data_IF_685777056402
#
_entry.id   IF_685777056402
#
_cell.length_a   1.000
_cell.length_b   1.000
_cell.length_c   1.000
_cell.angle_alpha   90.00
_cell.angle_beta   90.00
_cell.angle_gamma   90.00
#
_symmetry.space_group_name_H-M   'P 1'
#
loop_
_entity.id
_entity.type
_entity.pdbx_description
1 polymer ?
#
# COMPACT_ATOMS: atom_id res chain seq x y z
N UNK A 1 11.10 3.87 -11.35
CA UNK A 1 11.87 3.50 -10.13
C UNK A 1 11.10 2.69 -9.66
N UNK A 2 12.29 1.31 -9.57
CA UNK A 2 12.00 -0.48 -9.16
C UNK A 2 12.52 -0.90 -7.75
N UNK A 3 11.94 -1.32 -6.95
CA UNK A 3 11.87 -1.34 -5.22
C UNK A 3 12.57 -2.79 -4.94
N UNK A 4 13.11 -2.92 -4.42
CA UNK A 4 13.11 -4.76 -3.70
C UNK A 4 12.25 -5.49 -3.53
N UNK A 5 11.71 -6.38 -3.32
CA UNK A 5 11.34 -7.48 -3.71
C UNK A 5 10.65 -7.09 -2.13
N UNK A 6 10.94 -7.07 -1.15
CA UNK A 6 10.64 -6.73 0.41
C UNK A 6 10.32 -5.04 0.76
N UNK A 7 10.58 -4.28 0.03
CA UNK A 7 10.13 -2.77 0.40
C UNK A 7 8.54 -3.39 0.44
N UNK A 8 8.55 -2.11 1.59
CA UNK A 8 6.67 -1.26 1.26
C UNK A 8 6.86 -0.40 0.45
N UNK A 9 5.73 -0.05 -0.30
CA UNK A 9 5.52 0.76 -1.51
C UNK A 9 5.16 1.82 -0.86
N UNK A 10 4.64 1.92 0.50
CA UNK A 10 3.73 3.20 0.65
C UNK A 10 5.02 4.18 0.96
N UNK A 11 5.94 3.92 1.81
CA UNK A 11 7.27 5.38 1.94
C UNK A 11 7.27 5.40 0.63
N UNK A 12 7.69 4.39 -0.38
CA UNK A 12 8.09 4.91 -1.44
C UNK A 12 7.61 6.20 -2.16
N UNK A 13 6.24 5.48 -2.35
CA UNK A 13 5.22 6.44 -3.24
C UNK A 13 5.14 7.80 -2.26
N UNK A 14 5.37 7.83 -0.86
CA UNK A 14 4.92 9.23 -0.19
C UNK A 14 5.65 9.89 -0.55
N UNK A 15 7.23 9.40 -1.15
CA UNK A 15 8.51 10.59 -1.29
C UNK A 15 7.82 11.48 -2.88
N UNK A 16 6.91 10.66 -3.40
CA UNK A 16 6.84 11.58 -4.46
C UNK A 16 5.91 12.58 -4.50
N UNK A 17 5.28 13.04 -2.86
CA UNK A 17 4.11 13.48 -2.59
C UNK A 17 4.52 14.96 -1.49
N UNK A 18 6.09 14.59 -0.80
CA UNK A 18 6.42 15.32 0.58
C UNK A 18 7.89 16.12 -0.01
N UNK A 19 8.42 15.14 -0.48
CA UNK A 19 9.73 15.62 -1.19
C UNK A 19 9.30 16.59 -2.43
N UNK A 20 10.06 18.01 -2.22
CA UNK A 20 9.82 18.97 -3.08
C UNK A 20 10.66 18.72 -3.85
N UNK A 21 11.90 18.70 -4.12
CA UNK A 21 12.61 18.40 -5.56
C UNK A 21 12.32 17.52 -6.32
N UNK A 22 11.80 16.05 -5.49
CA UNK A 22 10.97 14.99 -6.52
C UNK A 22 9.81 15.52 -6.93
N UNK A 23 9.09 15.82 -6.50
CA UNK A 23 7.34 16.51 -6.72
C UNK A 23 7.77 17.52 -8.21
N UNK A 24 8.53 18.40 -7.63
CA UNK A 24 8.78 19.64 -9.06
C UNK A 24 9.55 18.58 -10.20
N UNK A 25 9.62 17.53 -9.91
CA UNK A 25 10.35 16.70 -11.29
C UNK A 25 10.05 15.68 -11.86
N UNK A 26 9.34 15.22 -10.93
CA UNK A 26 8.48 13.70 -11.18
C UNK A 26 6.37 13.39 -10.87
N UNK A 27 6.25 13.00 -11.82
CA UNK A 27 4.85 12.76 -11.12
C UNK A 27 4.38 10.86 -11.35
N UNK A 28 4.23 10.50 -9.87
CA UNK A 28 3.92 9.20 -10.03
C UNK A 28 2.61 8.46 -10.68
N UNK A 29 2.68 8.15 -11.90
CA UNK A 29 1.62 7.63 -12.67
C UNK A 29 0.67 6.98 -12.20
N UNK A 30 1.45 5.51 -11.90
CA UNK A 30 0.91 4.04 -11.13
C UNK A 30 1.98 3.26 -10.40
N UNK A 31 1.53 2.08 -9.47
CA UNK A 31 2.42 1.50 -8.86
C UNK A 31 1.47 0.15 -9.27
N UNK A 32 2.95 -0.70 -10.25
CA UNK A 32 2.43 -1.94 -10.49
C UNK A 32 3.60 -2.79 -10.02
N UNK A 33 2.34 -3.82 -9.13
CA UNK A 33 3.23 -5.29 -8.76
C UNK A 33 3.81 -6.55 -9.93
N UNK A 34 4.81 -6.62 -10.13
CA UNK A 34 5.20 -7.74 -10.84
C UNK A 34 5.17 -9.07 -10.02
N UNK A 35 4.19 -10.04 -10.53
CA UNK A 35 3.81 -10.97 -9.67
C UNK A 35 4.61 -12.36 -10.36
N UNK A 36 5.10 -13.38 -9.62
CA UNK A 36 5.58 -14.55 -10.49
C UNK A 36 4.39 -15.36 -10.31
N UNK A 37 3.47 -16.31 -11.31
CA UNK A 37 2.45 -17.02 -11.43
C UNK A 37 3.10 -18.31 -10.33
N UNK A 38 4.07 -18.95 -10.77
CA UNK A 38 4.45 -20.03 -10.04
C UNK A 38 4.46 -20.06 -7.95
N UNK A 39 4.98 -18.95 -8.30
CA UNK A 39 5.67 -18.64 -6.44
C UNK A 39 4.91 -17.83 -5.69
N UNK A 40 3.96 -17.21 -6.35
CA UNK A 40 3.20 -16.18 -5.22
C UNK A 40 2.58 -16.65 -4.32
N UNK A 41 1.46 -18.28 -4.55
CA UNK A 41 0.59 -18.51 -3.53
C UNK A 41 1.81 -18.74 -2.45
N UNK A 42 2.47 -19.25 -2.24
CA UNK A 42 3.69 -19.59 -0.73
C UNK A 42 4.30 -18.32 -0.20
N UNK A 43 4.28 -17.36 -1.28
CA UNK A 43 5.00 -15.97 -0.98
C UNK A 43 3.95 -15.07 -0.39
N UNK A 44 2.72 -14.85 -0.53
CA UNK A 44 1.53 -14.41 0.00
C UNK A 44 1.04 -15.09 1.26
N UNK A 45 1.02 -16.33 1.52
CA UNK A 45 0.98 -17.09 3.03
C UNK A 45 2.42 -16.97 3.67
N UNK A 46 3.69 -16.88 3.41
CA UNK A 46 4.83 -16.41 4.29
C UNK A 46 4.61 -14.96 4.15
N UNK A 47 4.68 -13.39 3.29
CA UNK A 47 5.24 -12.54 3.44
C UNK A 47 4.20 -11.73 3.35
N UNK A 48 4.14 -11.01 4.70
CA UNK A 48 3.36 -9.63 4.77
C UNK A 48 3.65 -8.75 3.66
N UNK A 49 4.94 -8.16 3.46
CA UNK A 49 5.05 -7.12 2.37
C UNK A 49 4.81 -7.76 1.24
N UNK A 50 4.91 -8.98 0.43
CA UNK A 50 4.05 -9.64 -0.79
C UNK A 50 2.84 -9.26 -0.85
N UNK A 51 1.96 -9.23 0.01
CA UNK A 51 0.98 -8.70 0.19
C UNK A 51 0.12 -7.27 0.42
N UNK A 52 1.29 -6.48 0.91
CA UNK A 52 1.11 -5.14 0.84
C UNK A 52 1.49 -4.48 -0.46
N UNK A 53 2.37 -4.89 -0.97
CA UNK A 53 2.98 -4.98 -2.78
C UNK A 53 1.46 -5.29 -3.66
N UNK A 54 1.02 -6.04 -3.17
CA UNK A 54 -0.35 -6.77 -3.94
C UNK A 54 -1.75 -6.07 -3.80
N UNK A 55 -1.93 -5.58 -2.09
CA UNK A 55 -2.76 -4.76 -1.75
C UNK A 55 -2.60 -3.18 -2.27
N UNK A 56 -1.05 -2.97 -2.47
CA UNK A 56 -1.08 -1.15 -2.83
C UNK A 56 -0.69 -0.77 -4.29
N UNK A 57 -1.03 -2.27 -5.24
CA UNK A 57 -1.05 -2.25 -6.28
C UNK A 57 -1.57 -1.17 -7.27
N UNK A 58 -1.68 -0.32 -8.17
CA UNK A 58 -3.24 -0.22 -9.05
C UNK A 58 -3.26 -0.92 -10.33
N UNK A 59 -2.23 -1.73 -10.58
CA UNK A 59 -2.20 -3.05 -11.08
C UNK A 59 -1.22 -4.13 -11.29
N UNK A 60 -1.29 -5.29 -11.50
CA UNK A 60 -0.47 -6.13 -11.44
C UNK A 60 0.00 -7.24 -13.04
N UNK A 61 0.94 -7.40 -12.88
CA UNK A 61 1.38 -8.18 -14.28
C UNK A 61 2.13 -9.53 -13.43
N UNK A 62 1.25 -10.20 -13.85
CA UNK A 62 1.13 -12.37 -13.56
C UNK A 62 2.02 -12.23 -14.81
N UNK A 63 2.94 -12.40 -14.25
CA UNK A 63 4.41 -13.06 -14.98
C UNK A 63 4.44 -14.13 -14.93
N UNK A 64 5.03 -14.96 -15.78
CA UNK A 64 5.44 -16.59 -15.62
C UNK A 64 4.65 -17.62 -15.65
N UNK A 65 2.84 -16.95 -16.52
CA UNK A 65 1.99 -17.41 -16.46
C UNK A 65 2.22 -18.92 -17.48
N UNK A 66 3.04 -19.09 -18.05
CA UNK A 66 3.61 -20.64 -19.04
C UNK A 66 3.89 -21.85 -18.50
N UNK A 67 4.60 -21.04 -16.97
CA UNK A 67 5.11 -22.25 -15.97
C UNK A 67 3.96 -23.00 -15.13
N UNK A 68 2.23 -22.07 -15.23
CA UNK A 68 1.29 -22.40 -14.34
C UNK A 68 0.28 -23.16 -15.14
N UNK A 69 -0.45 -24.49 -14.54
CA UNK A 69 -1.79 -24.56 -15.30
C UNK A 69 -2.69 -23.56 -14.85
N UNK A 70 -3.71 -23.82 -16.11
CA UNK A 70 -5.17 -22.96 -15.80
C UNK A 70 -5.90 -22.87 -14.56
N UNK A 71 -5.79 -24.18 -13.86
CA UNK A 71 -6.27 -24.09 -12.59
C UNK A 71 -5.42 -23.71 -11.57
N UNK A 72 -4.07 -23.56 -11.61
CA UNK A 72 -3.05 -22.51 -10.90
C UNK A 72 -3.30 -21.42 -10.74
N UNK A 73 -3.59 -20.82 -11.97
CA UNK A 73 -3.49 -19.31 -13.02
C UNK A 73 -5.21 -19.16 -12.19
N UNK A 74 -6.04 -19.69 -12.49
CA UNK A 74 -7.39 -19.42 -11.86
C UNK A 74 -7.18 -19.10 -10.06
N UNK A 75 -6.75 -19.87 -10.19
CA UNK A 75 -6.52 -19.79 -8.17
C UNK A 75 -5.65 -18.90 -7.71
N UNK A 76 -4.62 -18.13 -8.66
CA UNK A 76 -3.78 -17.17 -7.91
C UNK A 76 -4.68 -16.03 -8.35
N UNK A 77 -5.25 -16.13 -9.31
CA UNK A 77 -5.56 -14.68 -9.66
C UNK A 77 -6.98 -14.55 -8.60
N UNK A 78 -7.74 -15.48 -8.31
CA UNK A 78 -8.80 -15.21 -7.27
C UNK A 78 -7.92 -14.91 -5.64
N UNK A 79 -7.58 -15.52 -5.46
CA UNK A 79 -6.15 -15.08 -4.32
C UNK A 79 -5.73 -13.41 -4.81
N UNK A 80 -5.42 -12.98 -6.05
CA UNK A 80 -4.45 -11.77 -5.70
C UNK A 80 -6.37 -10.83 -5.75
N UNK A 81 -7.37 -11.21 -6.19
CA UNK A 81 -8.39 -10.39 -6.47
C UNK A 81 -9.05 -10.22 -4.79
N UNK A 82 -8.52 -11.18 -4.32
CA UNK A 82 -8.92 -10.90 -2.74
C UNK A 82 -7.92 -9.93 -2.06
N UNK A 83 -7.02 -9.97 -2.32
CA UNK A 83 -5.97 -8.81 -1.47
C UNK A 83 -6.49 -7.24 -2.28
N UNK A 84 -6.93 -7.59 -3.51
CA UNK A 84 -6.90 -6.02 -4.37
C UNK A 84 -8.04 -6.11 -5.12
N UNK A 85 -9.35 -6.34 -5.14
CA UNK A 85 -10.47 -6.32 -6.67
C UNK A 85 -10.35 -5.25 -7.19
N UNK A 86 -9.73 -4.06 -7.22
CA UNK A 86 -9.53 -3.08 -8.18
C UNK A 86 -9.00 -3.17 -9.16
N UNK A 87 -7.76 -3.49 -8.59
CA UNK A 87 -6.25 -3.94 -9.92
C UNK A 87 -6.45 -4.72 -10.78
N UNK A 88 -6.56 -4.45 -12.27
CA UNK A 88 -6.49 -5.06 -13.28
C UNK A 88 -5.11 -6.22 -13.37
N UNK A 89 -5.49 -7.24 -13.97
CA UNK A 89 -3.86 -8.49 -13.49
C UNK A 89 -4.30 -8.42 -15.47
N UNK A 90 -3.33 -8.20 -15.69
CA UNK A 90 -2.19 -8.42 -16.99
C UNK A 90 -1.57 -9.81 -17.39
N UNK A 91 -2.12 -10.85 -17.54
CA UNK A 91 -1.05 -12.11 -17.64
C UNK A 91 0.33 -11.64 -18.63
N UNK A 92 1.60 -12.25 -18.38
CA UNK A 92 2.47 -11.99 -19.19
C UNK A 92 3.34 -13.46 -19.32
N UNK A 93 4.23 -13.62 -20.48
CA UNK A 93 5.65 -14.05 -20.01
C UNK A 93 6.71 -13.74 -20.54
N UNK A 94 7.55 -13.42 -19.20
CA UNK A 94 8.96 -13.03 -19.61
C UNK A 94 8.94 -11.63 -19.87
N UNK A 95 7.81 -11.14 -18.96
CA UNK A 95 7.22 -9.37 -18.07
C UNK A 95 6.79 -8.50 -19.82
N UNK A 96 6.21 -9.48 -20.83
CA UNK A 96 5.74 -9.05 -21.91
C UNK A 96 4.70 -8.34 -21.98
N UNK A 97 4.83 -7.56 -21.68
CA UNK A 97 3.47 -6.14 -22.18
C UNK A 97 3.47 -5.01 -22.73
N UNK A 98 2.46 -4.94 -23.15
CA UNK A 98 2.02 -3.53 -23.73
C UNK A 98 3.00 -2.65 -23.35
N UNK A 99 3.52 -1.47 -23.57
CA UNK A 99 3.97 -0.45 -22.34
C UNK A 99 2.75 1.00 -22.14
N UNK A 100 1.75 0.72 -23.00
CA UNK A 100 0.27 1.94 -23.22
C UNK A 100 -0.57 0.86 -22.34
N UNK A 101 -0.26 0.04 -21.45
CA UNK A 101 -1.04 -0.68 -20.53
C UNK A 101 -0.16 -0.67 -19.12
N UNK A 102 0.95 -0.44 -19.35
CA UNK A 102 1.35 0.02 -18.03
C UNK A 102 1.87 1.34 -17.62
N UNK A 103 2.05 2.43 -18.75
CA UNK A 103 2.18 3.50 -18.59
C UNK A 103 1.35 4.57 -18.67
N UNK A 104 1.15 5.96 -17.79
CA UNK A 104 0.13 6.96 -18.78
C UNK A 104 -0.86 6.61 -17.55
N UNK A 105 -1.13 5.54 -16.86
CA UNK A 105 -2.58 5.03 -16.59
C UNK A 105 -2.99 6.48 -15.23
N UNK A 106 -2.54 7.40 -15.21
CA UNK A 106 -2.72 8.35 -14.33
C UNK A 106 -3.50 7.92 -13.01
N UNK A 107 -3.00 7.11 -12.35
CA UNK A 107 -3.58 6.30 -11.18
C UNK A 107 -3.60 7.47 -10.02
N UNK A 108 -2.52 8.47 -10.01
CA UNK A 108 -2.06 9.09 -8.83
C UNK A 108 -2.72 10.87 -9.47
N UNK A 109 -3.66 11.22 -9.24
CA UNK A 109 -3.49 12.61 -9.73
C UNK A 109 -3.22 13.52 -8.17
N UNK A 110 -1.92 14.08 -7.85
CA UNK A 110 -1.76 14.65 -6.49
C UNK A 110 -3.46 16.20 -7.20
N UNK A 111 -3.26 16.89 -8.10
CA UNK A 111 -3.69 18.18 -8.28
C UNK A 111 -5.09 17.85 -7.93
N UNK A 112 -5.76 17.36 -8.44
CA UNK A 112 -7.24 16.39 -7.93
C UNK A 112 -7.40 15.89 -6.65
N UNK A 113 -6.35 15.61 -6.04
CA UNK A 113 -6.56 15.27 -4.58
C UNK A 113 -6.66 16.95 -3.63
N UNK A 114 -5.78 17.50 -4.43
CA UNK A 114 -4.96 18.70 -3.76
C UNK A 114 -6.51 20.01 -3.57
N UNK A 115 -6.98 20.09 -4.88
CA UNK A 115 -8.44 20.55 -4.52
C UNK A 115 -9.60 19.98 -3.78
N UNK A 116 -9.26 18.84 -3.54
CA UNK A 116 -10.36 18.49 -2.81
C UNK A 116 -10.18 18.14 -1.32
N UNK A 117 -8.96 18.02 -1.02
CA UNK A 117 -8.47 18.32 0.25
C UNK A 117 -6.74 18.94 0.58
N UNK A 118 -6.69 19.79 0.27
CA UNK A 118 -5.75 20.87 0.50
C UNK A 118 -4.53 20.54 1.64
N UNK A 119 -5.03 19.82 2.66
CA UNK A 119 -4.47 19.67 3.49
C UNK A 119 -3.99 17.75 3.68
N UNK A 120 -4.13 17.20 2.60
CA UNK A 120 -3.58 16.35 2.34
C UNK A 120 -2.24 15.85 2.43
N UNK A 121 -1.30 16.72 1.77
CA UNK A 121 0.02 16.63 1.88
C UNK A 121 0.62 17.43 3.39
N UNK A 122 -0.22 18.04 3.96
CA UNK A 122 0.13 18.45 5.49
C UNK A 122 -1.12 18.15 6.44
N UNK A 123 -1.40 17.20 6.84
CA UNK A 123 -1.94 16.65 7.80
C UNK A 123 -1.90 17.96 9.04
N UNK A 124 -2.89 18.31 9.41
CA UNK A 124 -2.66 19.62 10.91
C UNK A 124 -1.81 18.73 11.96
N UNK A 125 -0.45 19.27 12.10
CA UNK A 125 0.51 18.61 13.29
C UNK A 125 -0.49 18.73 14.68
N UNK A 126 -1.69 17.95 15.30
CA UNK A 126 -1.63 17.93 16.47
C UNK A 126 -2.80 16.78 16.39
N UNK A 127 -2.44 15.69 16.66
CA UNK A 127 -3.69 14.30 17.29
C UNK A 127 -2.30 12.90 17.62
N UNK A 128 -1.07 13.28 17.58
CA UNK A 128 0.03 12.30 18.33
C UNK A 128 0.95 13.74 19.26
N UNK A 129 0.89 13.72 20.07
CA UNK A 129 1.54 14.62 21.36
C UNK A 129 3.22 14.46 21.52
N UNK A 130 3.55 14.50 20.22
CA UNK A 130 5.31 14.59 19.61
C UNK A 130 5.58 16.39 19.57
N UNK A 131 5.67 16.50 20.70
CA UNK A 131 6.46 17.95 20.28
C UNK A 131 7.53 17.51 20.48
N UNK A 132 8.77 17.85 19.08
CA UNK A 132 9.98 17.98 18.79
C UNK A 132 10.47 19.16 19.67
N UNK A 133 10.93 18.78 21.04
CA UNK A 133 11.40 20.02 21.48
C UNK A 133 12.82 20.07 21.02
N UNK A 134 13.42 21.35 20.54
CA UNK A 134 14.89 21.51 20.29
C UNK A 134 16.07 20.85 21.30
N UNK A 135 15.72 20.47 22.11
CA UNK A 135 17.10 20.28 22.66
C UNK A 135 17.27 18.48 23.14
N UNK A 136 17.25 17.91 21.64
CA UNK A 136 17.75 16.42 22.05
C UNK A 136 19.32 16.69 21.82
N UNK A 137 19.68 16.78 22.81
CA UNK A 137 21.50 17.03 22.99
C UNK A 137 21.76 15.45 23.36
N UNK A 138 22.63 14.67 22.21
CA UNK A 138 22.96 13.46 22.15
C UNK A 138 24.01 13.67 22.98
N UNK A 139 24.14 13.12 24.16
CA UNK A 139 25.04 12.84 25.19
C UNK A 139 25.60 11.19 24.92
N UNK A 140 26.62 11.36 24.40
CA UNK A 140 27.34 9.68 23.97
C UNK A 140 27.61 9.55 25.31
N UNK A 141 26.97 8.27 26.36
CA UNK A 141 27.73 7.42 27.40
C UNK A 141 28.06 6.36 26.92
N UNK A 142 29.00 6.28 26.80
CA UNK A 142 30.29 5.23 26.90
C UNK A 142 30.02 3.84 27.82
N UNK A 143 29.45 3.05 27.31
CA UNK A 143 29.74 2.07 28.51
C UNK A 143 30.10 1.00 27.95
N UNK A 144 31.70 0.24 29.02
CA UNK A 144 31.95 -1.06 28.97
C UNK A 144 31.27 -2.19 29.35
N UNK A 145 31.15 -2.74 28.22
CA UNK A 145 31.56 -4.90 28.18
C UNK A 145 31.54 -5.60 28.90
N UNK A 146 31.51 -5.96 30.08
CA UNK A 146 31.94 -6.70 30.57
C UNK A 146 30.63 -8.04 30.53
N UNK A 147 31.39 -9.10 29.63
CA UNK A 147 30.73 -10.25 29.31
C UNK A 147 30.52 -11.39 29.92
N UNK A 148 29.58 -11.50 31.32
CA UNK A 148 29.12 -12.98 31.39
C UNK A 148 28.01 -13.75 30.41
N UNK A 149 28.89 -15.09 30.63
CA UNK A 149 28.11 -15.90 29.41
C UNK A 149 26.63 -16.71 30.67
N UNK A 150 25.65 -16.47 30.46
CA UNK A 150 24.88 -17.35 31.29
C UNK A 150 23.73 -17.65 30.45
N UNK A 151 24.32 -19.28 30.00
CA UNK A 151 23.31 -20.47 29.32
C UNK A 151 21.61 -20.99 30.06
N UNK A 152 20.87 -19.75 29.19
CA UNK A 152 19.63 -20.38 29.67
C UNK A 152 19.14 -20.56 28.48
N UNK A 153 19.14 -22.03 28.73
CA UNK A 153 18.25 -23.10 28.13
C UNK A 153 16.74 -22.91 27.27
N UNK A 154 16.34 -22.26 26.51
CA UNK A 154 15.08 -21.57 25.91
C UNK A 154 14.37 -23.37 25.67
N UNK A 155 13.63 -23.64 26.33
CA UNK A 155 12.40 -24.83 25.75
C UNK A 155 11.14 -24.03 24.40
N UNK A 156 11.77 -24.47 23.64
CA UNK A 156 10.42 -23.82 22.42
C UNK A 156 9.71 -24.47 22.19
N UNK A 157 8.53 -24.41 23.14
CA UNK A 157 7.09 -24.97 23.41
C UNK A 157 6.44 -24.56 21.31
N UNK A 158 5.66 -25.02 20.79
CA UNK A 158 5.21 -24.71 19.81
C UNK A 158 4.88 -23.30 20.19
N UNK A 159 4.95 -22.66 19.37
CA UNK A 159 4.27 -20.94 19.21
C UNK A 159 3.30 -21.04 18.76
N UNK A 160 1.87 -21.10 19.24
CA UNK A 160 0.90 -20.33 18.52
C UNK A 160 0.79 -19.22 17.41
N UNK A 161 0.43 -19.92 15.95
CA UNK A 161 0.81 -18.86 15.16
C UNK A 161 -0.21 -17.75 15.73
N UNK A 162 0.35 -16.25 16.02
CA UNK A 162 -0.42 -15.56 15.92
C UNK A 162 -0.66 -14.75 15.25
N UNK A 163 -1.74 -13.94 15.02
CA UNK A 163 -3.05 -13.94 14.24
C UNK A 163 -2.45 -13.60 13.15
N UNK A 164 -2.11 -13.94 11.86
CA UNK A 164 -1.91 -13.62 10.37
C UNK A 164 -2.61 -12.34 10.28
N UNK A 165 -2.37 -10.95 10.43
CA UNK A 165 -3.19 -10.10 9.86
C UNK A 165 -3.50 -9.79 8.96
N UNK A 166 -4.82 -10.51 8.25
CA UNK A 166 -5.38 -10.75 6.79
C UNK A 166 -5.56 -9.33 5.77
N UNK A 167 -4.78 -8.85 5.51
CA UNK A 167 -4.81 -7.85 4.40
C UNK A 167 -5.93 -8.34 3.31
N UNK A 168 -6.80 -7.12 3.60
CA UNK A 168 -8.49 -7.36 3.00
C UNK A 168 -8.63 -6.67 1.60
N UNK A 169 -8.66 -6.69 0.43
CA UNK A 169 -9.26 -5.72 -0.10
C UNK A 169 -11.04 -5.50 -0.10
N UNK A 170 -11.63 -4.04 0.12
CA UNK A 170 -12.63 -4.07 0.24
C UNK A 170 -13.10 -2.62 -0.73
N UNK A 171 -14.42 -3.15 -1.30
CA UNK A 171 -14.85 -2.34 -2.77
C UNK A 171 -16.27 -2.19 -2.65
N UNK A 172 -16.73 -0.51 -3.05
CA UNK A 172 -18.00 -0.71 -2.59
C UNK A 172 -18.36 0.32 -3.70
N UNK A 173 -18.92 -0.12 -4.89
CA UNK A 173 -20.38 0.42 -5.24
C UNK A 173 -21.23 1.29 -4.56
N UNK A 174 -21.96 2.30 -5.45
CA UNK A 174 -22.85 2.66 -5.14
C UNK A 174 -23.31 3.29 -6.28
N UNK A 175 -24.78 3.35 -6.52
CA UNK A 175 -25.51 3.13 -7.66
C UNK A 175 -26.03 4.78 -7.92
N UNK A 176 -26.07 5.34 -7.05
CA UNK A 176 -26.44 6.98 -6.33
C UNK A 176 -25.53 7.58 -6.21
N UNK A 177 -25.54 9.60 -6.52
CA UNK A 177 -24.75 10.45 -6.34
C UNK A 177 -24.35 10.68 -4.45
N UNK A 178 -23.88 10.96 -3.62
CA UNK A 178 -23.07 10.91 -2.73
C UNK A 178 -23.69 12.64 -2.47
N UNK A 179 -24.14 12.53 -1.16
CA UNK A 179 -23.63 13.96 -0.22
C UNK A 179 -22.85 14.28 0.33
N UNK A 180 -21.71 15.12 -0.25
CA UNK A 180 -20.40 15.68 -0.37
C UNK A 180 -20.24 15.72 1.36
N UNK A 181 -21.39 16.47 2.09
CA UNK A 181 -20.74 16.80 3.18
C UNK A 181 -21.24 15.73 4.59
N UNK A 182 -21.53 14.77 4.39
CA UNK A 182 -21.93 13.60 5.20
C UNK A 182 -20.69 12.63 4.44
N UNK A 183 -20.10 12.58 3.28
CA UNK A 183 -19.30 11.83 3.26
C UNK A 183 -17.90 11.87 3.72
N UNK A 184 -17.55 13.29 3.60
CA UNK A 184 -16.23 13.93 4.16
C UNK A 184 -16.38 13.42 6.43
N UNK A 185 -17.58 14.04 5.83
CA UNK A 185 -17.33 13.50 7.63
C UNK A 185 -17.25 11.45 7.71
N UNK A 186 -17.59 11.47 7.07
CA UNK A 186 -17.66 9.67 7.21
C UNK A 186 -16.18 9.47 7.01
N UNK A 187 -15.52 10.06 6.41
CA UNK A 187 -14.36 9.51 5.52
C UNK A 187 -13.40 10.24 6.90
N UNK A 188 -13.66 10.86 7.45
CA UNK A 188 -12.67 11.29 8.51
C UNK A 188 -12.95 10.90 9.83
N UNK A 189 -13.81 10.26 10.00
CA UNK A 189 -14.48 9.25 11.02
C UNK A 189 -13.19 8.66 10.85
N UNK A 190 -13.46 7.60 9.43
CA UNK A 190 -12.84 6.37 9.00
C UNK A 190 -11.54 6.12 9.49
N UNK A 191 -10.68 7.48 8.76
CA UNK A 191 -9.33 8.15 8.81
C UNK A 191 -8.78 7.96 10.40
N UNK A 192 -9.53 8.35 11.35
CA UNK A 192 -9.02 8.68 12.62
C UNK A 192 -9.54 7.25 13.81
N UNK A 193 -10.68 6.60 13.50
CA UNK A 193 -10.70 5.62 13.73
C UNK A 193 -9.57 3.83 13.43
N UNK A 194 -9.49 3.85 11.71
CA UNK A 194 -8.99 2.96 11.33
C UNK A 194 -7.89 3.68 10.23
N UNK A 195 -7.33 4.43 10.50
CA UNK A 195 -6.36 5.21 9.23
C UNK A 195 -5.31 4.12 9.26
N UNK A 196 -4.73 3.68 10.44
CA UNK A 196 -3.31 3.13 10.67
C UNK A 196 -3.41 1.57 9.88
N UNK A 197 -4.68 1.11 9.66
CA UNK A 197 -4.75 -0.07 9.48
C UNK A 197 -5.34 -0.37 7.58
N UNK A 198 -5.57 1.33 7.25
CA UNK A 198 -5.64 1.48 6.16
C UNK A 198 -4.38 1.67 5.00
N UNK A 199 -3.86 0.26 4.23
CA UNK A 199 -2.77 1.02 3.37
C UNK A 199 -3.01 1.78 2.20
N UNK A 200 -4.04 1.73 2.18
CA UNK A 200 -4.35 2.75 1.03
C UNK A 200 -5.92 2.65 0.64
N UNK A 201 -6.37 3.66 0.02
CA UNK A 201 -7.55 3.64 -0.66
C UNK A 201 -7.67 4.92 -1.53
N UNK A 202 -8.88 4.36 -2.28
CA UNK A 202 -8.87 5.09 -3.63
C UNK A 202 -10.15 4.55 -4.32
N UNK A 203 -10.96 5.56 -4.91
CA UNK A 203 -12.12 5.53 -5.54
C UNK A 203 -12.24 6.76 -6.46
N UNK A 204 -14.15 6.58 -7.46
CA UNK A 204 -14.61 7.21 -7.65
C UNK A 204 -15.63 7.98 -7.32
N UNK A 205 -16.26 9.12 -6.77
CA UNK A 205 -17.00 10.00 -6.24
C UNK A 205 -18.07 10.33 -6.96
N UNK A 206 -19.44 9.85 -7.62
CA UNK A 206 -20.34 10.83 -7.55
C UNK A 206 -20.48 11.77 -6.70
N UNK A 207 -20.62 13.24 -6.83
CA UNK A 207 -21.27 14.32 -5.14
C UNK A 207 -22.41 14.77 -6.18
N UNK A 208 -23.57 14.38 -5.19
CA UNK A 208 -25.05 15.23 -5.62
C UNK A 208 -24.37 16.84 -5.85
N UNK A 209 -24.76 17.45 -6.62
CA UNK A 209 -24.55 19.25 -6.85
C UNK A 209 -23.50 19.20 -7.95
N UNK A 210 -22.60 18.51 -8.30
CA UNK A 210 -21.16 18.64 -9.09
C UNK A 210 -21.23 17.96 -9.83
N UNK A 211 -20.95 18.50 -10.89
CA UNK A 211 -20.69 18.12 -12.46
C UNK A 211 -19.43 17.62 -12.33
N UNK A 212 -18.35 17.27 -11.89
CA UNK A 212 -17.13 16.34 -11.94
C UNK A 212 -16.93 15.24 -10.79
N UNK A 213 -16.99 14.05 -10.82
CA UNK A 213 -16.70 12.87 -10.08
C UNK A 213 -15.75 13.13 -9.48
N UNK A 214 -15.40 13.21 -8.37
CA UNK A 214 -14.39 13.21 -7.71
C UNK A 214 -13.55 11.78 -7.02
#
# INVERSE_FOLDING_TARGET
>A
VETTGLADPGPVAQTFFVDEDVKAKTQLDSVTALVDAKHVMARLDDSKEAREQVAFADQIILNKVDLATDDELAAVEARLRALNPLAPILRAERAGVDLDKVLGRHGFDLDRILEVRPDFVNPPHGADGHVHDEHCGHDHHDHGHDHGHDHHDHDHGPRGHAHQDDIKGVSLSLDRPLDGTKFTAWLDRLLAEKGQDILRAKGIIDVAGEDRRL
#
